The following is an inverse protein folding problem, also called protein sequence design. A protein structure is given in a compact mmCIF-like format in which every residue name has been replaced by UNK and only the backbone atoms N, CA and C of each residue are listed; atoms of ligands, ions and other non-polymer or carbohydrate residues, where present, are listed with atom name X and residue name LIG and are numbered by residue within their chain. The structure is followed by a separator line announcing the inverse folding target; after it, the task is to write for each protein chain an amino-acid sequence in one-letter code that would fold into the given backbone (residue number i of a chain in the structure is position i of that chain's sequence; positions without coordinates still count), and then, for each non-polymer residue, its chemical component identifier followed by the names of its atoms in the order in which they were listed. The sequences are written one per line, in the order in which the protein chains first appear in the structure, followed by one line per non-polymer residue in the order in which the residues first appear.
data_IF_368270725098
#
_entry.id   IF_368270725098
#
_cell.length_a   1.000
_cell.length_b   1.000
_cell.length_c   1.000
_cell.angle_alpha   90.00
_cell.angle_beta   90.00
_cell.angle_gamma   90.00
#
_symmetry.space_group_name_H-M   'P 1'
#
loop_
_entity.id
_entity.type
_entity.pdbx_description
1 polymer ?
#
# COMPACT_ATOMS: atom_id res chain seq x y z
N UNK A 1 -29.02 -3.98 30.49
CA UNK A 1 -29.00 -3.68 29.44
C UNK A 1 -28.14 -2.95 28.82
N UNK A 2 -26.96 -3.79 28.59
CA UNK A 2 -25.70 -3.08 27.99
C UNK A 2 -24.89 -3.75 27.25
N UNK A 3 -24.50 -2.59 26.18
CA UNK A 3 -24.61 -3.16 24.72
C UNK A 3 -23.39 -4.03 24.08
N UNK A 4 -24.08 -4.71 23.18
CA UNK A 4 -22.59 -5.52 22.16
C UNK A 4 -22.11 -4.37 21.41
N UNK A 5 -20.49 -4.38 22.23
CA UNK A 5 -19.23 -4.11 21.61
C UNK A 5 -18.96 -4.89 20.95
N UNK A 6 -18.57 -5.35 19.79
CA UNK A 6 -18.37 -6.64 19.32
C UNK A 6 -16.48 -6.39 18.92
N UNK A 7 -15.75 -6.81 19.72
CA UNK A 7 -14.32 -7.75 19.97
C UNK A 7 -14.05 -7.26 18.13
N UNK A 8 -13.57 -5.95 17.83
CA UNK A 8 -12.50 -5.47 16.36
C UNK A 8 -11.21 -5.91 17.18
N UNK A 9 -10.89 -7.27 16.46
CA UNK A 9 -9.80 -7.92 16.16
C UNK A 9 -8.89 -7.71 16.41
N UNK A 10 -8.03 -6.55 17.35
CA UNK A 10 -6.89 -6.18 17.29
C UNK A 10 -5.88 -6.66 15.92
N UNK A 11 -5.83 -5.80 14.69
CA UNK A 11 -4.71 -6.04 14.15
C UNK A 11 -3.61 -5.08 14.23
N UNK A 12 -2.64 -6.08 14.08
CA UNK A 12 -1.52 -5.40 15.28
C UNK A 12 -0.97 -4.48 14.55
N UNK A 13 -1.52 -3.01 15.30
CA UNK A 13 -0.46 -1.53 14.92
C UNK A 13 0.36 -1.82 13.75
N UNK A 14 -0.52 -1.77 12.66
CA UNK A 14 -0.10 -1.51 11.17
C UNK A 14 -0.04 0.08 11.12
N UNK A 15 0.76 1.28 11.29
CA UNK A 15 0.71 2.44 10.81
C UNK A 15 0.44 2.55 9.49
N UNK A 16 -0.72 3.15 9.30
CA UNK A 16 -1.33 3.17 8.04
C UNK A 16 -0.77 4.98 7.57
N UNK A 17 0.14 4.20 6.58
CA UNK A 17 0.91 5.37 5.90
C UNK A 17 -0.16 6.30 4.98
N UNK A 18 -1.56 5.77 4.71
CA UNK A 18 -2.01 6.80 4.07
C UNK A 18 -3.27 5.84 2.92
N UNK A 19 -3.73 6.23 2.58
CA UNK A 19 -5.17 5.43 1.67
C UNK A 19 -5.21 5.91 0.11
N UNK A 20 -5.65 4.68 -0.18
CA UNK A 20 -5.63 5.02 -2.00
C UNK A 20 -6.45 4.38 -2.39
N UNK A 21 -7.37 5.06 -3.47
CA UNK A 21 -8.39 4.76 -4.30
C UNK A 21 -8.10 3.65 -5.44
N UNK A 22 -8.77 2.63 -5.78
CA UNK A 22 -8.62 2.28 -6.98
C UNK A 22 -8.84 3.29 -8.77
N UNK A 23 -8.59 3.10 -9.26
CA UNK A 23 -8.49 3.85 -10.46
C UNK A 23 -8.61 3.06 -12.31
N UNK A 24 -8.66 4.15 -12.71
CA UNK A 24 -8.17 3.19 -14.31
C UNK A 24 -7.18 2.27 -14.21
N UNK A 25 -6.34 2.97 -14.04
CA UNK A 25 -5.13 2.31 -14.13
C UNK A 25 -3.87 1.58 -13.13
N UNK A 26 -4.83 1.91 -12.36
CA UNK A 26 -4.24 1.31 -10.52
C UNK A 26 -5.01 1.62 -9.22
N UNK A 27 -3.86 2.52 -8.46
CA UNK A 27 -4.11 3.25 -7.81
C UNK A 27 -4.10 4.64 -7.38
N UNK A 28 -4.95 5.10 -6.52
CA UNK A 28 -4.67 6.84 -6.84
C UNK A 28 -4.78 6.99 -4.70
N UNK A 29 -3.80 7.92 -4.44
CA UNK A 29 -4.08 8.66 -3.05
C UNK A 29 -3.19 9.88 -2.60
N UNK A 30 -2.70 9.13 -1.53
CA UNK A 30 -1.95 10.02 -0.34
C UNK A 30 -1.13 9.47 0.23
N UNK A 31 0.37 9.03 0.57
CA UNK A 31 1.10 8.85 1.71
C UNK A 31 1.11 10.07 2.49
N UNK A 32 0.79 9.59 3.93
CA UNK A 32 1.30 11.01 5.33
C UNK A 32 2.11 9.48 5.72
N UNK A 33 3.51 10.27 5.91
CA UNK A 33 4.38 9.83 6.84
C UNK A 33 5.01 10.52 7.91
N UNK A 34 5.54 10.58 8.86
CA UNK A 34 5.74 11.64 10.08
C UNK A 34 6.37 12.71 9.35
N UNK A 35 6.83 12.35 8.59
CA UNK A 35 8.30 13.86 8.14
C UNK A 35 7.56 13.99 6.37
N UNK A 36 6.51 13.39 5.69
CA UNK A 36 6.46 13.63 4.50
C UNK A 36 4.96 13.02 3.97
N UNK A 37 4.27 14.78 3.16
CA UNK A 37 3.25 14.46 2.65
C UNK A 37 3.35 14.27 1.56
N UNK A 38 2.93 12.95 0.22
CA UNK A 38 2.90 13.07 -1.06
C UNK A 38 1.81 12.76 -1.72
N UNK A 39 1.01 12.99 -2.57
CA UNK A 39 0.30 12.14 -3.59
C UNK A 39 1.34 10.89 -3.88
N UNK A 40 0.44 9.44 -4.17
CA UNK A 40 0.79 8.79 -4.89
C UNK A 40 -0.09 7.74 -5.71
N UNK A 41 0.81 7.85 -6.34
CA UNK A 41 0.40 6.68 -7.97
C UNK A 41 0.75 5.62 -8.35
N UNK A 42 -0.33 4.75 -7.93
CA UNK A 42 0.49 3.22 -8.25
C UNK A 42 -0.48 2.79 -9.55
N UNK A 43 0.45 2.44 -10.30
CA UNK A 43 0.16 2.44 -11.94
C UNK A 43 0.74 0.73 -12.17
N UNK A 44 -0.64 -0.06 -13.17
CA UNK A 44 0.26 -1.23 -13.34
C UNK A 44 0.69 -1.14 -14.54
N UNK A 45 2.32 -2.54 -14.19
CA UNK A 45 3.04 -2.66 -14.95
C UNK A 45 3.12 -3.42 -15.96
N UNK A 46 2.59 -2.63 -17.12
CA UNK A 46 1.91 -3.42 -18.17
C UNK A 46 2.84 -4.47 -18.91
N UNK A 47 4.37 -4.01 -18.74
CA UNK A 47 5.72 -4.37 -19.80
C UNK A 47 6.11 -5.65 -18.90
N UNK A 48 5.44 -6.39 -18.10
CA UNK A 48 5.69 -6.93 -16.87
C UNK A 48 5.99 -8.64 -17.59
N UNK A 49 7.30 -8.60 -18.16
CA UNK A 49 8.16 -9.79 -18.76
C UNK A 49 7.86 -10.86 -17.54
N UNK A 50 8.40 -10.93 -16.63
CA UNK A 50 9.28 -11.56 -15.43
C UNK A 50 8.39 -11.87 -14.03
N UNK A 51 8.35 -12.49 -13.43
CA UNK A 51 7.95 -12.54 -11.83
C UNK A 51 8.41 -11.74 -10.76
N UNK A 52 10.26 -11.63 -11.54
CA UNK A 52 11.11 -10.51 -10.40
C UNK A 52 10.51 -8.89 -10.60
N UNK A 53 9.82 -8.95 -11.94
CA UNK A 53 9.47 -7.18 -12.18
C UNK A 53 8.57 -6.79 -11.12
N UNK A 54 8.67 -5.50 -11.12
CA UNK A 54 7.17 -5.28 -9.87
C UNK A 54 5.64 -5.16 -10.66
N UNK A 55 4.44 -5.97 -10.33
CA UNK A 55 3.45 -6.13 -11.07
C UNK A 55 3.29 -4.03 -11.10
N UNK A 56 3.26 -3.69 -10.26
CA UNK A 56 2.69 -2.19 -10.08
C UNK A 56 3.87 -1.18 -9.80
N UNK A 57 3.92 0.05 -10.56
CA UNK A 57 5.22 1.01 -10.25
C UNK A 57 4.52 1.86 -9.43
N UNK A 58 5.09 2.47 -8.78
CA UNK A 58 4.55 3.36 -7.29
C UNK A 58 5.45 4.91 -7.59
N UNK A 59 4.52 5.73 -7.96
CA UNK A 59 5.38 7.15 -8.26
C UNK A 59 4.55 8.07 -7.01
N UNK A 60 5.39 8.79 -6.58
CA UNK A 60 4.95 9.97 -5.48
C UNK A 60 5.21 11.04 -6.38
N UNK A 61 4.41 12.54 -5.34
CA UNK A 61 4.57 13.76 -5.78
C UNK A 61 4.08 14.42 -7.11
N UNK A 62 4.20 15.51 -7.33
CA UNK A 62 3.34 16.35 -8.79
C UNK A 62 4.61 15.78 -9.59
N UNK A 63 5.86 15.23 -9.57
CA UNK A 63 6.75 14.59 -10.90
C UNK A 63 6.47 13.36 -11.14
N UNK A 64 5.55 12.71 -10.83
CA UNK A 64 5.34 11.74 -10.41
C UNK A 64 7.01 10.75 -10.62
N UNK A 65 7.94 11.23 -9.76
CA UNK A 65 8.77 10.12 -9.18
C UNK A 65 8.66 8.74 -8.92
N UNK A 66 9.26 7.91 -9.57
CA UNK A 66 9.56 6.68 -9.15
C UNK A 66 10.43 6.65 -8.02
N UNK A 67 9.19 5.67 -7.14
CA UNK A 67 9.93 6.01 -5.51
C UNK A 67 9.52 4.36 -5.05
N UNK A 68 9.06 3.51 -6.11
CA UNK A 68 9.16 1.97 -5.70
C UNK A 68 8.24 1.18 -6.51
N UNK A 69 7.93 0.01 -6.01
CA UNK A 69 7.25 -0.96 -7.16
C UNK A 69 6.18 -1.88 -6.14
N UNK A 70 5.16 -2.17 -6.71
CA UNK A 70 4.07 -3.34 -6.02
C UNK A 70 4.28 -4.87 -6.55
N UNK A 71 4.39 -5.75 -5.71
CA UNK A 71 3.80 -6.90 -6.55
C UNK A 71 2.62 -7.56 -5.64
N UNK A 72 2.09 -8.33 -6.80
CA UNK A 72 0.84 -8.65 -6.21
C UNK A 72 1.17 -10.22 -6.05
N UNK A 73 0.92 -10.35 -4.24
CA UNK A 73 1.19 -11.67 -3.51
C UNK A 73 -0.17 -12.32 -3.12
N UNK A 74 -0.39 -13.81 -2.90
CA UNK A 74 -1.13 -14.61 -2.26
C UNK A 74 -1.03 -14.79 -0.65
N UNK A 75 -1.33 -14.23 0.00
CA UNK A 75 -1.69 -14.78 1.23
C UNK A 75 -1.57 -16.01 1.66
N UNK A 76 -0.70 -16.89 1.62
CA UNK A 76 -0.92 -18.35 2.22
C UNK A 76 -1.69 -19.16 3.13
N UNK A 77 -1.80 -18.08 3.89
CA UNK A 77 -2.57 -18.40 5.25
C UNK A 77 -4.21 -17.93 5.47
N UNK A 78 -5.04 -17.36 4.14
CA UNK A 78 -6.12 -16.89 3.91
C UNK A 78 -6.33 -16.87 2.34
N UNK A 79 -5.48 -17.33 1.97
CA UNK A 79 -6.23 -17.28 0.16
C UNK A 79 -6.05 -16.15 -0.53
N UNK A 80 -6.26 -15.04 0.58
CA UNK A 80 -6.50 -13.18 -0.17
C UNK A 80 -5.38 -12.90 -0.83
N UNK A 81 -5.67 -12.23 -2.02
CA UNK A 81 -4.64 -10.96 -2.32
C UNK A 81 -4.44 -10.18 -1.99
N UNK A 82 -3.23 -9.68 -1.73
CA UNK A 82 -3.21 -8.54 -1.31
C UNK A 82 -1.74 -8.00 -1.97
N UNK A 83 -1.44 -7.03 -2.44
CA UNK A 83 -0.58 -6.47 -3.28
C UNK A 83 0.70 -5.85 -2.08
N UNK A 84 1.91 -6.33 -2.29
CA UNK A 84 3.01 -5.66 -1.14
C UNK A 84 3.54 -4.69 -1.71
N UNK A 85 3.75 -3.67 -1.31
CA UNK A 85 4.67 -2.41 -1.91
C UNK A 85 5.84 -2.16 -1.13
N UNK A 86 6.54 -1.76 -1.85
CA UNK A 86 8.26 -1.76 -1.40
C UNK A 86 8.58 -0.33 -2.05
N UNK A 87 9.11 0.50 -0.87
CA UNK A 87 9.14 1.94 -1.20
C UNK A 87 10.83 2.05 -1.05
N UNK A 88 11.45 2.53 -1.77
CA UNK A 88 13.29 2.61 -1.85
C UNK A 88 13.39 4.46 -2.19
N UNK A 89 13.13 5.03 -1.74
CA UNK A 89 13.72 6.44 -2.35
C UNK A 89 13.94 7.62 -0.81
N UNK A 90 14.85 8.35 -1.58
CA UNK A 90 15.92 8.80 -0.43
C UNK A 90 15.35 9.90 0.17
N UNK A 91 14.39 10.78 -0.52
CA UNK A 91 13.23 11.23 0.35
C UNK A 91 12.24 10.95 1.25
N UNK A 92 11.85 9.67 1.26
CA UNK A 92 11.15 8.70 2.39
C UNK A 92 12.44 8.40 3.41
N UNK A 93 13.34 7.50 2.69
CA UNK A 93 14.69 8.02 3.97
C UNK A 93 15.70 6.49 3.81
N UNK A 94 16.88 6.25 4.06
CA UNK A 94 17.63 5.73 3.97
C UNK A 94 17.75 4.40 3.85
N UNK A 95 16.48 3.66 4.39
CA UNK A 95 15.76 2.39 4.10
C UNK A 95 14.25 2.17 3.46
N UNK A 96 14.71 1.00 2.93
CA UNK A 96 13.39 0.68 2.14
C UNK A 96 12.18 0.68 2.86
N UNK A 97 11.25 1.25 2.92
CA UNK A 97 9.72 0.94 3.33
C UNK A 97 9.25 -0.45 2.45
N UNK A 98 8.61 -1.13 3.57
CA UNK A 98 7.80 -2.02 2.72
C UNK A 98 6.24 -2.12 3.54
N UNK A 99 4.89 -1.96 2.38
CA UNK A 99 4.56 -1.88 3.03
C UNK A 99 3.24 -2.77 1.90
N UNK A 100 1.47 -2.66 2.66
CA UNK A 100 0.85 -3.73 2.02
C UNK A 100 -0.37 -2.89 2.01
N UNK A 101 -1.30 -3.43 0.40
CA UNK A 101 -2.41 -2.40 0.72
C UNK A 101 -3.48 -3.61 0.80
N UNK A 102 -4.38 -3.30 1.94
CA UNK A 102 -5.56 -3.64 2.80
C UNK A 102 -6.55 -3.38 1.96
N UNK A 103 -7.27 -3.94 1.49
CA UNK A 103 -8.87 -3.24 1.41
C UNK A 103 -9.69 -2.40 2.59
N UNK A 104 -10.26 -1.33 2.79
CA UNK A 104 -11.06 -0.69 3.75
C UNK A 104 -12.23 -1.74 4.12
N UNK A 105 -12.25 -2.14 5.19
CA UNK A 105 -14.21 -2.45 5.34
C UNK A 105 -14.98 -1.61 5.12
N UNK A 106 -16.42 -1.66 4.42
CA UNK A 106 -17.60 -0.49 4.20
C UNK A 106 -16.75 0.22 2.90
N UNK A 107 -15.90 0.60 1.69
CA UNK A 107 -15.35 1.49 0.89
C UNK A 107 -14.96 0.53 -0.36
N UNK A 108 -16.27 0.10 -1.03
CA UNK A 108 -15.29 -0.35 -1.92
C UNK A 108 -14.43 0.81 -3.52
N UNK A 109 -13.64 -0.11 -3.42
CA UNK A 109 -12.15 0.57 -4.36
C UNK A 109 -11.47 1.42 -3.12
N UNK A 110 -11.70 1.37 -1.87
CA UNK A 110 -11.06 2.17 -1.11
C UNK A 110 -9.69 0.96 -0.28
N UNK A 111 -8.58 2.10 -0.69
CA UNK A 111 -7.30 0.71 0.21
C UNK A 111 -6.78 1.62 0.95
N UNK A 112 -5.92 0.59 2.10
CA UNK A 112 -5.27 1.36 2.98
C UNK A 112 -3.97 0.91 2.69
N UNK A 113 -3.07 1.30 2.82
CA UNK A 113 -1.56 1.72 2.99
C UNK A 113 -1.05 1.30 4.11
N UNK A 114 -0.51 -0.32 4.18
CA UNK A 114 0.17 -0.88 5.49
C UNK A 114 1.63 -0.60 5.95
N UNK A 115 2.07 0.05 6.64
CA UNK A 115 3.34 -0.05 6.92
C UNK A 115 3.62 -1.49 7.61
N UNK A 116 4.96 -2.11 7.01
CA UNK A 116 5.16 -3.14 7.53
C UNK A 116 6.96 -2.98 8.02
N UNK A 117 6.87 -2.31 9.27
CA UNK A 117 8.86 -2.66 9.28
C UNK A 117 9.29 -3.88 9.68
N UNK A 118 9.96 -4.09 8.80
CA UNK A 118 11.50 -5.18 8.78
C UNK A 118 12.18 -4.42 9.81
N UNK A 119 12.58 -5.16 10.88
CA UNK A 119 13.80 -5.26 11.56
C UNK A 119 14.85 -5.73 10.37
#
# INVERSE_FOLDING_TARGET
FEDSHGNEKETPMANALGYVSETKTGFEGALAMMNLSAAIRIEKNAEKAEEAQPDYRIFAGETATEIGGGWMRKAKSSGREYVSLTLADPQIGPRRIYANLAPVKGKKGRHVILWNPRD
#
